data_IF_205076745975
#
_entry.id   IF_205076745975
#
_cell.length_a   1.000
_cell.length_b   1.000
_cell.length_c   1.000
_cell.angle_alpha   90.00
_cell.angle_beta   90.00
_cell.angle_gamma   90.00
#
_symmetry.space_group_name_H-M   'P 1'
#
loop_
_entity.id
_entity.type
_entity.pdbx_description
1 polymer ?
#
# COMPACT_ATOMS: atom_id res chain seq x y z
N UNK A 1 0.59 -10.93 -4.50
CA UNK A 1 -0.39 -11.00 -3.67
C UNK A 1 -0.21 -10.41 -2.93
N UNK A 2 -0.98 -9.85 -1.17
CA UNK A 2 -0.83 -8.95 -0.26
C UNK A 2 0.40 -9.64 0.51
N UNK A 3 0.25 -11.08 0.97
CA UNK A 3 0.97 -11.34 1.91
C UNK A 3 2.38 -11.52 0.97
N UNK A 4 2.94 -11.78 -0.17
CA UNK A 4 4.08 -10.78 -0.64
C UNK A 4 4.55 -9.41 -0.18
N UNK A 5 4.10 -8.88 -0.38
CA UNK A 5 4.31 -7.31 -0.31
C UNK A 5 4.48 -7.19 1.01
N UNK A 6 3.93 -7.57 2.28
CA UNK A 6 3.87 -7.76 3.77
C UNK A 6 4.71 -8.25 3.80
N UNK A 7 5.67 -9.46 3.41
CA UNK A 7 6.89 -10.42 3.48
C UNK A 7 7.93 -10.12 3.21
N UNK A 8 8.37 -9.76 2.00
CA UNK A 8 9.12 -9.63 0.45
C UNK A 8 10.27 -8.90 1.45
N UNK A 9 9.98 -8.17 1.79
CA UNK A 9 11.65 -6.98 2.67
C UNK A 9 12.46 -7.54 3.24
N UNK A 10 12.26 -8.39 4.49
CA UNK A 10 13.56 -8.94 5.20
C UNK A 10 14.01 -9.87 4.35
N UNK A 11 12.96 -10.59 3.72
CA UNK A 11 14.03 -11.66 2.48
C UNK A 11 14.41 -11.76 1.55
N UNK A 12 13.99 -10.28 1.20
CA UNK A 12 14.71 -9.12 -0.25
C UNK A 12 16.24 -9.34 0.68
N UNK A 13 16.57 -8.24 1.78
CA UNK A 13 17.17 -7.83 2.51
C UNK A 13 18.50 -9.25 2.97
N UNK A 14 17.77 -9.89 3.38
CA UNK A 14 19.04 -11.29 3.73
C UNK A 14 19.56 -11.46 2.29
N UNK A 15 19.19 -11.75 1.18
CA UNK A 15 19.56 -12.19 0.00
C UNK A 15 20.60 -11.16 -0.58
N UNK A 16 20.47 -9.81 -0.42
CA UNK A 16 20.79 -8.68 -0.86
C UNK A 16 22.19 -8.32 0.03
N UNK A 17 21.72 -8.15 1.26
CA UNK A 17 22.58 -7.46 2.39
C UNK A 17 23.07 -8.46 2.76
N UNK A 18 23.60 -9.43 2.33
CA UNK A 18 24.37 -10.75 2.65
C UNK A 18 25.95 -10.43 3.58
N UNK A 19 26.63 -9.39 3.10
CA UNK A 19 27.71 -8.23 3.80
C UNK A 19 27.03 -7.60 5.12
N UNK A 20 26.12 -7.23 5.32
CA UNK A 20 25.59 -6.70 6.63
C UNK A 20 25.51 -7.16 7.87
N UNK A 21 25.63 -9.01 7.62
CA UNK A 21 25.62 -9.51 8.89
C UNK A 21 24.27 -10.28 9.07
N UNK A 22 24.10 -11.14 9.63
CA UNK A 22 23.06 -11.99 10.23
C UNK A 22 21.72 -11.01 10.93
N UNK A 23 22.25 -10.64 11.36
CA UNK A 23 21.36 -9.40 12.39
C UNK A 23 20.22 -8.22 11.17
N UNK A 24 21.17 -8.35 10.39
CA UNK A 24 20.71 -7.19 8.99
C UNK A 24 19.18 -7.07 9.21
N UNK A 25 18.56 -8.94 8.11
CA UNK A 25 17.16 -8.68 8.37
C UNK A 25 16.38 -8.79 9.45
N UNK A 26 16.93 -8.81 10.74
CA UNK A 26 16.09 -9.15 11.83
C UNK A 26 16.19 -7.73 12.77
N UNK A 27 16.79 -6.71 12.18
CA UNK A 27 16.83 -4.97 12.57
C UNK A 27 15.80 -4.15 11.46
N UNK A 28 15.92 -5.13 9.82
CA UNK A 28 14.60 -4.60 9.03
C UNK A 28 13.26 -5.09 9.26
N UNK A 29 13.45 -6.02 9.85
CA UNK A 29 12.16 -6.77 10.76
C UNK A 29 11.66 -5.87 11.46
N UNK A 30 12.27 -5.15 12.08
CA UNK A 30 12.06 -4.84 13.55
C UNK A 30 11.38 -3.40 13.77
N UNK A 31 11.86 -2.44 12.53
CA UNK A 31 11.80 -1.68 11.66
C UNK A 31 10.01 -1.32 10.70
N UNK A 32 9.73 -2.72 10.40
CA UNK A 32 8.46 -3.04 9.86
C UNK A 32 7.44 -3.18 10.45
N UNK A 33 7.58 -3.85 11.32
CA UNK A 33 6.58 -3.98 12.71
C UNK A 33 6.04 -3.32 13.12
N UNK A 34 6.79 -1.90 13.34
CA UNK A 34 6.41 -0.65 14.03
C UNK A 34 6.01 0.35 12.82
N UNK A 35 6.22 0.28 11.48
CA UNK A 35 5.78 0.77 10.59
C UNK A 35 3.94 0.41 9.69
N UNK A 36 3.98 -1.02 10.06
CA UNK A 36 2.86 -1.77 9.97
C UNK A 36 1.53 -1.62 11.30
N UNK A 37 1.61 -1.08 11.71
CA UNK A 37 0.60 -0.33 12.91
C UNK A 37 -0.32 0.50 12.53
N UNK A 38 -0.17 1.39 11.43
CA UNK A 38 -1.03 1.81 10.92
C UNK A 38 -2.26 0.59 10.00
N UNK A 39 -1.23 0.08 9.22
CA UNK A 39 -1.92 -0.95 8.13
C UNK A 39 -2.90 -1.78 9.08
N UNK A 40 -2.47 -2.36 9.97
CA UNK A 40 -3.33 -3.08 10.92
C UNK A 40 -4.31 -2.47 11.39
N UNK A 41 -4.80 -1.64 11.81
CA UNK A 41 -5.55 -0.76 12.12
C UNK A 41 -6.43 -0.37 10.67
N UNK A 42 -6.36 -0.34 9.80
CA UNK A 42 -6.78 -0.48 8.23
C UNK A 42 -7.42 -1.69 8.01
N UNK A 43 -6.83 -2.65 8.00
CA UNK A 43 -7.48 -3.92 7.93
C UNK A 43 -8.99 -4.00 9.03
N UNK A 44 -8.81 -3.75 9.88
CA UNK A 44 -9.85 -3.46 10.87
C UNK A 44 -11.09 -3.12 9.67
N UNK A 45 -10.97 -1.83 9.62
CA UNK A 45 -11.90 -1.10 8.89
C UNK A 45 -12.15 -1.70 7.38
N UNK A 46 -11.45 -1.76 6.64
CA UNK A 46 -11.73 -2.68 5.35
C UNK A 46 -12.99 -4.01 5.51
N UNK A 47 -13.56 -4.55 6.57
CA UNK A 47 -14.41 -5.46 7.09
C UNK A 47 -15.30 -4.78 6.58
N UNK A 48 -16.13 -3.68 7.18
CA UNK A 48 -17.23 -2.88 7.23
C UNK A 48 -17.52 -2.14 5.87
N UNK A 49 -16.38 -1.73 4.80
CA UNK A 49 -16.14 -0.95 3.79
C UNK A 49 -16.81 -1.69 2.54
N UNK A 50 -16.26 -3.21 2.13
CA UNK A 50 -16.47 -3.69 1.25
C UNK A 50 -18.34 -4.00 1.28
N UNK A 51 -19.10 -4.39 2.09
CA UNK A 51 -20.33 -4.48 2.33
C UNK A 51 -21.00 -3.10 1.86
N UNK A 52 -20.58 -2.44 2.52
CA UNK A 52 -20.76 -0.40 2.19
C UNK A 52 -20.49 -0.69 0.40
N UNK A 53 -19.63 -0.31 0.28
CA UNK A 53 -19.42 -0.71 -1.33
C UNK A 53 -20.05 -1.29 -2.28
N UNK A 54 -20.59 -2.13 -2.37
CA UNK A 54 -21.12 -3.58 -2.62
C UNK A 54 -22.68 -3.10 -2.78
N UNK A 55 -22.94 -2.44 -1.61
CA UNK A 55 -24.55 -2.17 -1.79
C UNK A 55 -24.71 -1.32 -2.17
N UNK A 56 -23.88 -0.02 -3.05
CA UNK A 56 -24.32 0.90 -3.46
C UNK A 56 -24.19 0.41 -4.98
N UNK A 57 -23.26 -0.47 -5.38
CA UNK A 57 -22.96 -0.98 -6.67
C UNK A 57 -24.05 -1.78 -6.95
N UNK A 58 -24.82 -2.32 -6.08
CA UNK A 58 -26.03 -3.40 -6.29
C UNK A 58 -26.96 -2.44 -6.57
N UNK A 59 -27.34 -1.48 -6.51
CA UNK A 59 -28.26 -0.33 -6.64
C UNK A 59 -28.07 0.41 -7.46
N UNK A 60 -27.55 0.09 -8.32
CA UNK A 60 -26.68 0.67 -9.69
C UNK A 60 -26.43 2.51 -9.46
N UNK A 61 -26.54 2.63 -7.95
CA UNK A 61 -25.59 4.19 -7.84
C UNK A 61 -24.40 4.23 -8.02
N UNK A 62 -23.37 4.26 -8.76
CA UNK A 62 -22.53 4.62 -9.74
C UNK A 62 -21.89 5.80 -8.93
N UNK A 63 -23.02 6.84 -8.93
CA UNK A 63 -22.42 8.03 -8.84
C UNK A 63 -22.16 8.65 -7.20
N UNK A 64 -22.96 7.69 -6.24
CA UNK A 64 -22.58 7.84 -4.79
C UNK A 64 -21.52 6.65 -4.86
N UNK A 65 -21.47 5.45 -5.49
CA UNK A 65 -20.17 4.58 -5.39
C UNK A 65 -18.71 5.46 -5.67
N UNK A 66 -18.93 6.45 -6.62
CA UNK A 66 -17.53 7.19 -6.69
C UNK A 66 -17.32 8.11 -5.64
N UNK A 67 -18.35 8.73 -5.01
CA UNK A 67 -18.11 9.70 -4.04
C UNK A 67 -17.55 9.08 -2.81
N UNK A 68 -18.39 7.90 -2.31
CA UNK A 68 -17.74 6.77 -1.02
C UNK A 68 -16.31 6.30 -1.61
N UNK A 69 -16.38 6.20 -2.53
CA UNK A 69 -14.62 5.56 -3.34
C UNK A 69 -13.55 6.86 -2.86
N UNK A 70 -14.04 7.75 -3.59
CA UNK A 70 -13.07 8.79 -3.30
C UNK A 70 -13.01 9.30 -1.88
N UNK A 71 -13.96 9.74 -1.61
CA UNK A 71 -14.03 9.73 0.15
C UNK A 71 -13.20 8.81 0.68
N UNK A 72 -13.05 7.37 0.60
CA UNK A 72 -12.23 6.17 1.26
C UNK A 72 -10.87 6.64 0.93
N UNK A 73 -10.71 6.83 -0.49
CA UNK A 73 -9.18 7.05 -0.61
C UNK A 73 -8.53 7.98 -0.42
N UNK A 74 -8.98 9.11 -0.37
CA UNK A 74 -8.73 10.63 0.55
C UNK A 74 -8.37 10.18 1.99
N UNK A 75 -9.44 9.55 2.53
CA UNK A 75 -9.34 9.40 4.14
C UNK A 75 -8.02 8.33 4.29
N UNK A 76 -7.78 7.54 3.46
CA UNK A 76 -6.77 6.55 3.92
C UNK A 76 -5.16 7.46 3.31
N UNK A 77 -5.37 8.29 2.34
CA UNK A 77 -4.42 9.40 1.79
C UNK A 77 -4.23 10.19 3.20
N UNK A 78 -4.72 10.33 3.45
CA UNK A 78 -4.12 11.47 4.96
C UNK A 78 -3.82 10.45 5.93
N UNK A 79 -4.77 9.27 6.42
CA UNK A 79 -3.96 8.54 7.18
C UNK A 79 -2.26 8.45 6.60
N UNK A 80 -2.04 7.59 5.78
CA UNK A 80 -0.72 7.18 5.32
C UNK A 80 0.02 8.53 5.52
N UNK A 81 -0.27 9.42 5.01
CA UNK A 81 0.93 10.23 5.56
C UNK A 81 0.52 11.17 6.56
N UNK A 82 0.21 11.37 7.23
CA UNK A 82 0.06 11.28 8.93
C UNK A 82 0.94 10.18 9.99
N UNK A 83 0.59 9.07 8.99
CA UNK A 83 1.18 8.03 10.48
C UNK A 83 2.54 7.99 9.67
N UNK A 84 3.07 8.12 8.27
CA UNK A 84 4.37 8.05 7.49
C UNK A 84 5.14 9.41 8.26
N UNK A 85 4.77 10.54 8.31
CA UNK A 85 5.32 11.02 9.30
C UNK A 85 5.47 10.94 10.76
N UNK A 86 4.42 10.70 11.18
CA UNK A 86 4.72 9.78 13.18
C UNK A 86 5.76 8.85 12.92
N UNK A 87 6.01 7.80 12.16
CA UNK A 87 6.80 6.92 12.24
C UNK A 87 8.24 7.23 11.77
N UNK A 88 8.15 8.35 10.95
CA UNK A 88 9.30 8.60 10.48
C UNK A 88 9.64 9.18 11.76
N UNK A 89 9.33 10.33 12.80
CA UNK A 89 10.00 10.97 13.80
C UNK A 89 10.24 10.18 14.89
N UNK A 90 8.76 9.34 14.90
CA UNK A 90 9.06 8.72 16.28
C UNK A 90 9.29 7.15 16.27
N UNK A 91 9.58 6.62 14.82
CA UNK A 91 9.66 5.18 14.96
C UNK A 91 11.13 4.89 15.56
N UNK A 92 12.50 5.80 15.26
CA UNK A 92 13.85 5.32 15.55
C UNK A 92 13.68 5.24 17.09
N UNK A 93 13.05 5.88 17.72
CA UNK A 93 12.83 5.94 19.33
C UNK A 93 12.22 4.68 19.58
N UNK A 94 10.98 4.29 19.21
CA UNK A 94 10.41 2.68 19.85
C UNK A 94 11.24 1.79 19.22
N UNK A 95 11.81 1.67 18.06
CA UNK A 95 12.70 0.60 17.53
C UNK A 95 14.05 0.25 18.44
N UNK A 96 14.67 1.49 18.93
CA UNK A 96 15.48 1.99 19.80
C UNK A 96 14.92 1.15 21.48
N UNK A 97 13.68 1.37 22.26
CA UNK A 97 13.05 1.23 22.80
C UNK A 97 12.81 -0.37 23.49
N UNK A 98 11.93 -0.44 22.37
CA UNK A 98 11.08 -2.06 21.95
C UNK A 98 12.58 -3.10 21.68
N UNK A 99 13.38 -2.77 21.05
CA UNK A 99 14.34 -3.98 19.79
C UNK A 99 15.60 -4.03 20.88
N UNK A 100 15.67 -2.71 21.33
CA UNK A 100 17.36 -2.33 20.94
C UNK A 100 18.52 -2.04 19.95
N UNK A 101 17.39 -1.68 19.15
CA UNK A 101 17.68 -1.61 17.56
C UNK A 101 17.96 -0.56 17.51
N UNK A 102 18.81 0.09 16.22
CA UNK A 102 18.57 1.37 15.21
C UNK A 102 18.54 1.75 14.08
N UNK A 103 17.36 2.42 13.64
CA UNK A 103 17.00 2.50 12.58
C UNK A 103 16.72 4.26 12.29
N UNK A 104 17.47 4.86 11.29
CA UNK A 104 17.03 6.16 11.09
C UNK A 104 15.84 6.38 10.83
N UNK A 105 15.28 7.97 10.66
CA UNK A 105 14.02 8.55 10.45
C UNK A 105 13.76 8.31 8.91
N UNK A 106 14.54 8.15 8.17
CA UNK A 106 14.31 7.74 6.87
C UNK A 106 13.71 6.67 6.43
N UNK A 107 14.57 5.22 7.18
CA UNK A 107 13.96 3.91 6.95
C UNK A 107 12.79 3.99 7.12
N UNK A 108 12.32 4.41 8.67
CA UNK A 108 11.25 4.07 9.67
C UNK A 108 9.94 4.95 8.38
N UNK A 109 10.72 6.03 8.26
CA UNK A 109 9.65 7.06 7.04
C UNK A 109 9.29 5.48 5.54
N UNK A 110 10.82 5.53 4.95
CA UNK A 110 10.19 4.99 3.78
C UNK A 110 9.54 3.34 4.05
N UNK A 111 9.58 3.11 5.37
CA UNK A 111 8.95 1.56 5.52
C UNK A 111 7.53 1.80 5.68
N UNK A 112 7.04 3.04 6.56
CA UNK A 112 5.56 3.51 6.63
C UNK A 112 5.22 4.10 5.37
N UNK A 113 5.73 4.45 4.65
CA UNK A 113 5.41 4.90 3.49
C UNK A 113 4.78 4.08 2.61
N UNK A 114 5.66 2.66 2.40
CA UNK A 114 5.50 1.59 1.70
C UNK A 114 4.21 0.67 2.36
N UNK A 115 3.98 1.25 3.30
CA UNK A 115 2.34 1.01 4.19
C UNK A 115 1.28 1.57 3.23
N UNK A 116 1.87 2.59 3.64
CA UNK A 116 0.68 3.57 3.66
C UNK A 116 0.30 3.39 1.19
N UNK A 117 1.29 3.35 0.65
CA UNK A 117 1.49 2.57 -0.58
C UNK A 117 0.39 1.42 -0.43
N UNK A 118 0.74 0.44 0.32
CA UNK A 118 -0.14 -1.03 0.13
C UNK A 118 -1.58 -0.07 1.01
N UNK A 119 -2.05 0.33 1.45
CA UNK A 119 -3.38 0.63 2.33
C UNK A 119 -4.11 1.35 1.05
N UNK A 120 -3.46 2.64 0.17
CA UNK A 120 -4.44 3.01 -0.86
C UNK A 120 -4.38 2.08 -2.00
N UNK A 121 -3.43 1.03 -2.25
CA UNK A 121 -3.79 0.04 -2.77
C UNK A 121 -5.14 -0.95 -2.49
N UNK A 122 -5.01 -1.26 -1.45
CA UNK A 122 -5.79 -1.94 -0.74
C UNK A 122 -7.33 -1.71 -1.07
N UNK A 123 -7.38 -0.27 -0.83
CA UNK A 123 -8.67 0.69 -0.78
C UNK A 123 -9.37 0.65 -2.26
N UNK A 124 -8.56 0.61 -3.17
CA UNK A 124 -8.37 0.94 -4.38
C UNK A 124 -9.36 -0.46 -4.96
N UNK A 125 -8.50 -2.13 -4.61
CA UNK A 125 -8.98 -2.82 -4.51
C UNK A 125 -10.40 -3.47 -4.21
N UNK A 126 -10.72 -2.87 -2.85
CA UNK A 126 -12.28 -2.72 -2.57
C UNK A 126 -13.46 -1.92 -3.32
N UNK A 127 -13.21 -1.02 -4.21
CA UNK A 127 -13.90 -0.41 -5.31
C UNK A 127 -13.73 -1.52 -6.52
N UNK A 128 -12.62 -1.99 -7.07
CA UNK A 128 -12.69 -2.68 -7.68
C UNK A 128 -13.35 -4.14 -7.64
N UNK A 129 -13.00 -4.85 -7.02
CA UNK A 129 -13.69 -5.82 -6.49
C UNK A 129 -15.43 -5.67 -5.87
N UNK A 130 -15.90 -4.67 -5.78
CA UNK A 130 -17.33 -4.32 -5.32
C UNK A 130 -18.15 -3.89 -7.20
N UNK A 131 -17.19 -3.33 -7.66
CA UNK A 131 -18.26 -3.48 -9.23
C UNK A 131 -17.93 -4.69 -10.06
N UNK A 132 -17.72 -6.20 -9.00
CA UNK A 132 -17.32 -7.32 -9.94
C UNK A 132 -15.94 -7.11 -10.84
N UNK A 133 -14.73 -6.22 -10.91
CA UNK A 133 -13.95 -6.62 -11.63
C UNK A 133 -12.70 -6.90 -11.08
N UNK A 134 -12.87 -7.85 -9.79
CA UNK A 134 -11.35 -8.54 -9.31
C UNK A 134 -10.52 -8.87 -10.25
N UNK A 135 -10.65 -9.63 -11.11
CA UNK A 135 -9.61 -9.29 -12.22
C UNK A 135 -8.53 -8.15 -12.16
N UNK A 136 -8.98 -7.22 -12.78
CA UNK A 136 -8.72 -5.87 -12.63
C UNK A 136 -7.69 -5.57 -11.18
N UNK A 137 -8.30 -6.11 -9.80
CA UNK A 137 -7.26 -6.01 -8.38
C UNK A 137 -6.14 -6.79 -8.91
N UNK A 138 -6.28 -8.04 -9.21
CA UNK A 138 -5.36 -8.65 -9.55
C UNK A 138 -3.96 -7.87 -9.83
N UNK A 139 -4.30 -7.37 -11.33
CA UNK A 139 -2.97 -6.41 -12.27
C UNK A 139 -2.57 -5.64 -11.67
N UNK A 140 -2.82 -4.80 -10.60
CA UNK A 140 -2.38 -4.12 -9.31
C UNK A 140 -1.04 -4.92 -8.64
N UNK A 141 -1.59 -6.05 -7.74
CA UNK A 141 -1.10 -7.00 -7.81
C UNK A 141 0.58 -7.49 -8.36
N UNK A 142 -0.15 -7.90 -9.53
CA UNK A 142 1.25 -8.45 -10.36
C UNK A 142 1.99 -6.82 -10.55
N UNK A 143 1.51 -6.13 -10.62
CA UNK A 143 2.51 -4.70 -11.10
C UNK A 143 3.66 -4.49 -10.22
N UNK A 144 2.99 -4.58 -8.59
CA UNK A 144 3.80 -4.35 -7.54
C UNK A 144 4.65 -5.71 -7.76
N UNK A 145 4.06 -6.63 -7.78
CA UNK A 145 4.90 -7.74 -7.50
C UNK A 145 6.47 -8.03 -8.61
N UNK A 146 6.10 -7.18 -9.40
CA UNK A 146 7.19 -7.31 -11.11
C UNK A 146 7.69 -5.78 -10.83
N UNK A 147 7.28 -4.81 -10.01
CA UNK A 147 8.49 -3.41 -9.79
C UNK A 147 9.39 -4.07 -8.97
N UNK A 148 8.98 -4.71 -7.93
CA UNK A 148 10.13 -5.01 -6.25
C UNK A 148 11.30 -5.72 -7.19
N UNK A 149 11.22 -6.53 -7.95
CA UNK A 149 12.47 -6.75 -8.34
C UNK A 149 12.98 -6.11 -9.12
N UNK A 150 12.37 -5.18 -9.91
CA UNK A 150 13.00 -4.46 -10.81
C UNK A 150 13.72 -3.10 -10.21
N UNK A 151 13.08 -2.94 -9.07
CA UNK A 151 13.30 -1.72 -8.07
C UNK A 151 14.90 -2.33 -7.42
N UNK A 152 15.19 -3.40 -6.87
CA UNK A 152 16.40 -3.63 -6.77
C UNK A 152 17.32 -4.25 -7.64
N UNK A 153 17.19 -3.61 -8.57
CA UNK A 153 18.45 -3.71 -9.95
C UNK A 153 19.40 -2.21 -9.77
N UNK A 154 18.56 -1.66 -9.24
CA UNK A 154 19.04 -0.38 -9.07
C UNK A 154 20.25 0.03 -7.46
N UNK A 155 21.35 0.25 -8.01
CA UNK A 155 22.74 -0.07 -7.05
C UNK A 155 22.06 1.33 -5.94
N UNK A 156 22.18 0.71 -4.64
CA UNK A 156 21.83 1.69 -3.33
C UNK A 156 22.74 1.01 -2.18
N UNK A 157 22.69 1.34 -1.16
CA UNK A 157 22.80 0.50 0.29
C UNK A 157 21.57 -0.08 0.06
N UNK A 158 22.00 -1.70 0.82
CA UNK A 158 20.69 -2.27 0.86
C UNK A 158 19.84 -2.37 1.53
N UNK A 159 19.87 -1.88 2.90
CA UNK A 159 18.75 -1.42 3.72
C UNK A 159 17.93 -0.05 2.48
N UNK A 160 18.22 0.76 2.00
CA UNK A 160 17.78 1.81 1.34
C UNK A 160 17.28 1.23 -0.20
N UNK A 161 17.63 0.33 -0.74
CA UNK A 161 17.18 -0.30 -2.29
C UNK A 161 16.07 -1.87 -1.74
N UNK A 162 15.76 -1.99 -0.85
CA UNK A 162 14.97 -2.78 -0.57
C UNK A 162 13.27 -1.90 0.01
N UNK A 163 13.68 -0.81 0.89
CA UNK A 163 12.73 0.51 1.22
C UNK A 163 12.42 1.06 -0.11
N UNK A 164 13.00 1.30 -0.59
CA UNK A 164 12.90 1.97 -2.38
C UNK A 164 11.53 0.78 -2.97
N UNK A 165 12.47 -0.33 -2.98
CA UNK A 165 11.55 -1.20 -3.54
C UNK A 165 10.29 -1.52 -3.04
N UNK A 166 10.28 -1.56 -1.82
CA UNK A 166 8.94 -2.03 -1.09
C UNK A 166 8.13 -0.61 -1.99
N UNK A 167 8.40 0.85 -1.38
CA UNK A 167 7.49 1.65 -1.62
C UNK A 167 7.11 1.98 -3.28
N UNK A 168 8.25 1.62 -4.31
CA UNK A 168 8.04 1.56 -5.46
C UNK A 168 7.09 1.01 -5.63
N UNK A 169 6.79 -1.02 -5.81
CA UNK A 169 6.45 -1.98 -5.72
C UNK A 169 5.15 -1.17 -5.70
N UNK A 170 4.74 -0.74 -4.03
CA UNK A 170 3.40 -0.44 -3.32
C UNK A 170 2.71 0.66 -4.16
N UNK A 171 3.47 1.70 -4.74
CA UNK A 171 2.66 2.88 -5.32
C UNK A 171 2.54 2.53 -6.69
N UNK A 172 2.93 1.81 -7.64
CA UNK A 172 3.43 0.98 -9.12
C UNK A 172 1.52 0.44 -8.64
N UNK A 173 1.96 -0.41 -7.70
CA UNK A 173 0.56 -1.57 -7.72
C UNK A 173 -0.74 -0.18 -7.86
N UNK A 174 -0.99 0.64 -6.80
CA UNK A 174 -1.46 1.77 -6.14
C UNK A 174 -2.47 2.38 -7.49
N UNK A 175 -1.64 3.06 -8.20
CA UNK A 175 -1.22 3.85 -9.21
C UNK A 175 -2.14 3.11 -10.47
N UNK A 176 -1.23 1.70 -10.57
CA UNK A 176 -2.62 0.51 -11.48
C UNK A 176 -3.62 0.49 -11.49
N UNK A 177 -4.26 0.23 -10.45
CA UNK A 177 -5.26 0.74 -9.41
C UNK A 177 -6.65 1.41 -9.97
N UNK A 178 -5.42 2.45 -9.74
CA UNK A 178 -6.55 3.86 -9.85
C UNK A 178 -6.97 4.16 -10.93
N UNK A 179 -5.62 3.54 -11.93
CA UNK A 179 -5.77 4.55 -13.65
C UNK A 179 -7.02 2.75 -13.98
N UNK A 180 -7.07 1.80 -13.28
CA UNK A 180 -7.97 0.96 -13.93
C UNK A 180 -9.65 1.40 -13.71
N UNK A 181 -9.40 1.94 -12.05
CA UNK A 181 -11.17 1.98 -11.88
C UNK A 181 -11.02 3.43 -12.47
N UNK A 182 -10.19 4.88 -13.05
CA UNK A 182 -10.90 5.47 -13.57
C UNK A 182 -10.89 5.13 -14.86
N UNK A 183 -10.70 3.88 -15.68
CA UNK A 183 -11.15 3.72 -16.95
C UNK A 183 -12.63 3.16 -16.97
N UNK A 184 -12.85 2.38 -16.05
CA UNK A 184 -13.94 1.68 -15.19
C UNK A 184 -15.34 2.70 -15.49
N UNK A 185 -14.80 3.90 -14.29
CA UNK A 185 -16.08 5.18 -14.30
C UNK A 185 -16.10 5.88 -15.78
N UNK A 186 -14.62 5.76 -16.29
CA UNK A 186 -14.72 6.53 -18.12
C UNK A 186 -15.97 5.34 -18.86
N UNK A 187 -15.79 4.39 -19.04
CA UNK A 187 -16.93 3.48 -19.52
C UNK A 187 -18.20 3.70 -19.17
N UNK A 188 -18.43 3.65 -17.36
CA UNK A 188 -19.86 3.65 -16.97
C UNK A 188 -20.43 5.25 -17.36
N UNK A 189 -19.58 6.09 -17.55
CA UNK A 189 -20.14 7.52 -18.31
C UNK A 189 -20.40 7.38 -19.28
N UNK A 190 -19.33 6.83 -20.32
CA UNK A 190 -19.73 6.96 -21.77
C UNK A 190 -20.78 5.99 -22.46
N UNK A 191 -21.14 4.74 -21.83
CA UNK A 191 -22.66 4.24 -21.34
C UNK A 191 -23.67 4.90 -20.80
N UNK A 192 -23.62 6.12 -20.41
CA UNK A 192 -24.98 7.12 -19.91
C UNK A 192 -25.23 6.44 -18.39
N UNK A 193 -24.74 5.64 -17.63
CA UNK A 193 -25.09 5.31 -16.35
C UNK A 193 -24.31 5.96 -14.96
N UNK A 194 -23.72 6.76 -15.58
CA UNK A 194 -22.51 7.58 -14.35
C UNK A 194 -23.29 9.34 -15.27
N UNK A 195 -23.14 10.54 -13.99
CA UNK A 195 -23.53 11.70 -14.60
C UNK A 195 -21.79 12.10 -14.92
N UNK A 196 -22.05 13.36 -15.87
CA UNK A 196 -20.99 13.92 -16.87
C UNK A 196 -20.17 14.77 -16.21
N UNK A 197 -20.60 15.36 -14.76
CA UNK A 197 -20.02 16.18 -14.05
C UNK A 197 -19.19 15.55 -12.49
N UNK A 198 -18.16 16.25 -11.90
CA UNK A 198 -17.29 17.14 -12.71
C UNK A 198 -15.70 16.45 -11.42
#
# INVERSE_FOLDING_TARGET
SEAFLLNVGPVALAIIGDELGEEAPGVFLNGLIISRIPLFFFQAVKASLLPALAARAADDDLDGFREVQLRLVGAVAVVAGGSTAAIALVGPWVVKTAFADSLGSRDMGLLAASGGGLMLMLSLSLGLVALNHTRLAIVGFLVAVVVFPIALQFPNEPFLQVEVGLLAATSAGAIAQGALLRIEFARHRAAGRMSSLA
#
